data_IF_498403576293
#
_entry.id   IF_498403576293
#
_cell.length_a   1.000
_cell.length_b   1.000
_cell.length_c   1.000
_cell.angle_alpha   90.00
_cell.angle_beta   90.00
_cell.angle_gamma   90.00
#
_symmetry.space_group_name_H-M   'P 1'
#
loop_
_entity.id
_entity.type
_entity.pdbx_description
1 polymer ?
#
# COMPACT_ATOMS: atom_id res chain seq x y z
N UNK A 1 8.08 19.81 -7.95
CA UNK A 1 8.43 18.20 -8.70
C UNK A 1 8.70 17.53 -7.33
N UNK A 2 9.07 15.67 -7.88
CA UNK A 2 8.84 14.98 -6.84
C UNK A 2 10.44 14.22 -6.77
N UNK A 3 11.13 14.07 -5.84
CA UNK A 3 11.97 13.18 -5.29
C UNK A 3 12.37 11.66 -5.63
N UNK A 4 13.03 11.20 -6.40
CA UNK A 4 12.74 9.74 -6.11
C UNK A 4 14.14 9.12 -6.03
N UNK A 5 14.03 8.13 -4.70
CA UNK A 5 15.03 7.36 -4.14
C UNK A 5 14.87 6.41 -4.49
N UNK A 6 16.07 5.28 -4.43
CA UNK A 6 16.18 4.22 -5.07
C UNK A 6 16.62 3.54 -3.28
N UNK A 7 15.45 2.38 -2.94
CA UNK A 7 16.15 1.71 -1.75
C UNK A 7 16.22 0.45 -2.23
N UNK A 8 17.45 -0.34 -1.63
CA UNK A 8 17.08 -1.85 -2.35
C UNK A 8 17.37 -2.82 -0.95
N UNK A 9 16.81 -3.76 -1.20
CA UNK A 9 16.89 -5.30 0.23
C UNK A 9 15.24 -4.81 0.37
N UNK A 10 14.57 -4.05 0.38
CA UNK A 10 12.95 -4.13 0.71
C UNK A 10 11.98 -4.17 0.50
N UNK A 11 10.74 -4.48 1.39
CA UNK A 11 9.34 -4.88 1.20
C UNK A 11 8.86 -3.99 1.55
N UNK A 12 6.98 -4.12 0.89
CA UNK A 12 6.08 -3.60 1.03
C UNK A 12 6.09 -3.01 2.31
N UNK A 13 5.84 -3.73 3.61
CA UNK A 13 5.32 -3.75 4.63
C UNK A 13 6.26 -3.24 5.26
N UNK A 14 8.08 -2.97 4.99
CA UNK A 14 9.05 -2.66 5.69
C UNK A 14 8.96 -1.32 5.30
N UNK A 15 8.48 -0.75 3.98
CA UNK A 15 8.17 0.61 3.10
C UNK A 15 7.01 1.74 4.11
N UNK A 16 5.76 0.43 4.14
CA UNK A 16 4.89 1.34 4.58
C UNK A 16 4.80 1.16 6.20
N UNK A 17 5.52 0.54 7.38
CA UNK A 17 6.21 0.95 8.09
C UNK A 17 7.22 2.06 8.62
N UNK A 18 7.96 1.85 7.94
CA UNK A 18 9.42 2.87 8.29
C UNK A 18 9.41 4.41 7.44
N UNK A 19 8.88 4.31 6.24
CA UNK A 19 8.50 5.90 5.22
C UNK A 19 7.80 6.76 6.63
N UNK A 20 6.53 6.88 7.02
CA UNK A 20 5.89 7.48 7.69
C UNK A 20 6.84 8.23 8.98
N UNK A 21 8.03 7.42 9.48
CA UNK A 21 8.52 7.61 11.11
C UNK A 21 9.77 8.52 10.10
N UNK A 22 10.12 8.34 8.65
CA UNK A 22 11.05 8.98 8.17
C UNK A 22 10.57 10.42 7.63
N UNK A 23 9.63 10.36 7.34
CA UNK A 23 9.05 11.73 6.09
C UNK A 23 7.61 12.73 7.05
N UNK A 24 7.77 12.04 8.43
CA UNK A 24 6.95 12.78 8.84
C UNK A 24 5.91 14.61 9.27
N UNK A 25 6.89 14.93 8.42
CA UNK A 25 6.63 16.48 7.79
C UNK A 25 6.41 16.42 6.25
N UNK A 26 5.99 15.43 5.48
CA UNK A 26 5.45 15.23 3.84
C UNK A 26 4.57 14.02 4.24
N UNK A 27 4.17 13.33 5.38
CA UNK A 27 3.23 12.34 5.97
C UNK A 27 2.45 12.99 6.87
N UNK A 28 1.39 13.47 6.05
CA UNK A 28 -0.03 13.08 6.66
C UNK A 28 -1.13 12.48 7.62
N UNK A 29 -1.09 12.66 8.93
CA UNK A 29 -1.62 11.41 9.39
C UNK A 29 -3.07 11.07 8.95
N UNK A 30 -3.74 10.12 8.66
CA UNK A 30 -5.42 10.10 8.62
C UNK A 30 -5.53 9.71 7.07
N UNK A 31 -4.70 9.25 6.27
CA UNK A 31 -5.00 9.63 4.63
C UNK A 31 -4.84 7.63 4.51
N UNK A 32 -6.06 7.51 3.77
CA UNK A 32 -6.33 5.86 3.21
C UNK A 32 -5.24 5.46 1.78
N UNK A 33 -4.45 4.67 2.29
CA UNK A 33 -3.50 4.17 0.85
C UNK A 33 -4.48 2.92 0.55
N UNK A 34 -3.77 2.73 -0.77
CA UNK A 34 -4.26 1.15 -1.55
C UNK A 34 -3.46 1.18 -2.10
N UNK A 35 -3.14 -0.19 -2.22
CA UNK A 35 -2.30 -1.42 -2.65
C UNK A 35 -2.65 -1.66 -4.14
N UNK A 36 -2.06 -1.77 -5.06
CA UNK A 36 -2.07 -2.28 -6.32
C UNK A 36 -1.31 -3.00 -7.38
N UNK A 37 -1.39 -3.58 -8.10
CA UNK A 37 -0.45 -3.95 -9.04
C UNK A 37 -0.64 -3.67 -10.50
N UNK A 38 0.54 -2.93 -11.04
CA UNK A 38 0.47 -2.77 -12.53
C UNK A 38 0.92 -3.64 -13.18
N UNK A 39 0.48 -4.19 -14.45
CA UNK A 39 1.08 -5.36 -14.90
C UNK A 39 1.27 -4.44 -16.52
N UNK A 40 3.07 -4.50 -16.89
CA UNK A 40 3.61 -3.72 -18.23
C UNK A 40 3.97 -4.41 -18.66
N UNK A 41 4.40 -4.26 -20.10
CA UNK A 41 5.13 -4.93 -20.90
C UNK A 41 6.51 -4.62 -20.39
N UNK A 42 7.40 -5.92 -20.60
CA UNK A 42 8.85 -5.23 -20.32
C UNK A 42 9.35 -4.25 -20.72
N UNK A 43 9.55 -4.28 -21.98
CA UNK A 43 9.90 -2.79 -23.25
C UNK A 43 9.63 -1.42 -22.33
N UNK A 44 8.70 -1.59 -21.73
CA UNK A 44 8.23 0.14 -21.13
C UNK A 44 8.57 0.10 -19.64
N UNK A 45 8.97 -0.65 -19.15
CA UNK A 45 9.80 -0.47 -17.59
C UNK A 45 10.73 0.39 -17.29
N UNK A 46 11.05 1.01 -18.19
CA UNK A 46 12.13 2.00 -17.88
C UNK A 46 11.37 3.02 -17.87
N UNK A 47 10.23 3.50 -18.82
CA UNK A 47 9.23 4.31 -18.68
C UNK A 47 8.89 5.00 -16.95
N UNK A 48 8.05 3.42 -16.55
CA UNK A 48 7.59 3.47 -15.60
C UNK A 48 8.44 3.77 -14.43
N UNK A 49 9.79 3.30 -14.09
CA UNK A 49 10.61 3.70 -12.95
C UNK A 49 10.85 4.79 -13.01
N UNK A 50 10.90 5.60 -14.59
CA UNK A 50 11.01 7.18 -14.21
C UNK A 50 9.03 7.76 -13.88
N UNK A 51 8.35 7.34 -14.29
CA UNK A 51 7.11 8.05 -14.47
C UNK A 51 7.02 8.69 -12.92
N UNK A 52 7.29 8.25 -12.13
CA UNK A 52 6.71 8.64 -10.38
C UNK A 52 7.82 10.04 -10.11
N UNK A 53 8.87 10.17 -10.44
CA UNK A 53 9.77 11.98 -11.28
C UNK A 53 8.87 12.71 -11.78
N UNK A 54 8.21 12.65 -12.66
CA UNK A 54 6.75 13.44 -13.13
C UNK A 54 6.09 13.70 -13.35
N UNK A 55 5.22 13.17 -12.03
CA UNK A 55 4.11 13.43 -11.50
C UNK A 55 4.36 13.92 -9.97
N UNK A 56 3.39 15.20 -9.98
CA UNK A 56 3.56 16.17 -8.31
C UNK A 56 2.14 15.42 -7.44
N UNK A 57 2.85 14.72 -6.97
CA UNK A 57 1.92 13.73 -5.53
C UNK A 57 2.11 14.82 -4.84
N UNK A 58 0.99 14.33 -3.57
CA UNK A 58 0.91 15.31 -2.68
C UNK A 58 1.08 14.19 -1.59
N UNK A 59 1.64 12.85 -1.23
CA UNK A 59 1.81 12.18 0.03
C UNK A 59 2.95 10.81 -0.88
N UNK A 60 3.69 10.58 -0.12
CA UNK A 60 4.80 9.71 -0.21
C UNK A 60 4.27 8.13 -1.23
N UNK A 61 5.03 7.76 -1.78
CA UNK A 61 4.39 6.94 -2.87
C UNK A 61 5.48 5.94 -2.90
N UNK A 62 5.37 4.27 -3.05
CA UNK A 62 6.93 3.59 -3.28
C UNK A 62 6.16 2.97 -4.03
N UNK A 63 6.58 2.16 -5.65
CA UNK A 63 6.74 1.01 -6.14
C UNK A 63 7.94 -0.01 -5.89
N UNK A 64 7.70 -0.93 -6.47
CA UNK A 64 8.57 -2.33 -6.65
C UNK A 64 8.36 -3.28 -7.26
N UNK A 65 9.72 -3.23 -7.97
CA UNK A 65 9.27 -4.44 -9.42
C UNK A 65 9.75 -5.97 -9.27
N UNK A 66 8.83 -6.36 -9.37
CA UNK A 66 9.08 -8.19 -8.75
C UNK A 66 8.89 -8.29 -10.19
N UNK A 67 9.76 -9.94 -10.27
CA UNK A 67 10.23 -10.70 -11.62
C UNK A 67 10.17 -12.37 -10.96
N UNK A 68 9.21 -12.93 -11.55
CA UNK A 68 9.12 -14.55 -11.00
C UNK A 68 9.91 -15.05 -11.36
N UNK A 69 10.36 -15.86 -10.46
CA UNK A 69 11.91 -17.35 -11.06
C UNK A 69 11.48 -18.57 -10.96
N UNK A 70 11.22 -18.84 -9.76
CA UNK A 70 10.40 -20.29 -9.46
C UNK A 70 9.28 -20.91 -10.21
N UNK A 71 8.40 -19.85 -9.76
CA UNK A 71 6.86 -20.06 -9.96
C UNK A 71 6.62 -19.45 -11.51
N UNK A 72 7.32 -19.05 -12.51
CA UNK A 72 7.61 -19.04 -13.72
C UNK A 72 6.42 -19.68 -14.46
N UNK A 73 6.74 -21.24 -14.21
CA UNK A 73 6.10 -22.03 -15.56
C UNK A 73 4.32 -22.24 -14.86
N UNK A 74 4.27 -22.19 -13.24
CA UNK A 74 2.77 -21.94 -13.06
C UNK A 74 1.83 -20.50 -13.36
N UNK A 75 2.45 -19.43 -13.60
CA UNK A 75 1.85 -17.97 -13.98
C UNK A 75 1.87 -18.55 -15.74
N UNK A 76 2.99 -19.10 -15.63
CA UNK A 76 2.61 -19.31 -17.70
C UNK A 76 1.03 -20.47 -18.15
N UNK A 77 1.41 -21.28 -17.02
CA UNK A 77 0.35 -22.83 -17.45
C UNK A 77 -1.22 -21.79 -16.59
N UNK A 78 -0.70 -20.69 -15.70
CA UNK A 78 -2.49 -19.44 -15.76
C UNK A 78 -2.84 -18.79 -16.97
N UNK A 79 -1.60 -18.76 -17.80
CA UNK A 79 -1.68 -18.19 -18.89
C UNK A 79 -1.24 -17.04 -19.37
N UNK A 80 0.24 -16.24 -18.59
CA UNK A 80 0.57 -15.45 -18.42
C UNK A 80 1.96 -15.40 -18.58
N UNK A 81 2.37 -14.50 -20.13
CA UNK A 81 3.63 -14.99 -20.12
C UNK A 81 4.70 -13.70 -19.10
N UNK A 82 5.52 -14.12 -18.20
CA UNK A 82 6.30 -13.54 -17.33
C UNK A 82 7.64 -13.12 -18.03
N UNK A 83 7.70 -13.63 -19.09
CA UNK A 83 8.72 -13.07 -19.88
C UNK A 83 8.69 -11.59 -20.41
N UNK A 84 7.50 -11.24 -20.87
CA UNK A 84 6.74 -10.52 -21.53
C UNK A 84 6.17 -9.55 -20.55
N UNK A 85 5.92 -9.46 -19.53
CA UNK A 85 5.64 -9.06 -18.72
C UNK A 85 6.51 -8.49 -17.53
N UNK A 86 5.87 -7.17 -16.62
CA UNK A 86 6.81 -6.63 -15.51
C UNK A 86 5.95 -6.41 -14.25
N UNK A 87 6.07 -6.93 -13.71
CA UNK A 87 5.16 -6.81 -12.32
C UNK A 87 5.31 -5.81 -11.39
N UNK A 88 4.66 -4.52 -11.35
CA UNK A 88 5.09 -3.72 -10.77
C UNK A 88 3.78 -3.37 -9.53
N UNK A 89 4.27 -3.59 -8.13
CA UNK A 89 3.32 -3.48 -6.85
C UNK A 89 4.02 -1.83 -6.53
N UNK A 90 2.74 -1.03 -6.37
CA UNK A 90 2.54 0.49 -5.90
C UNK A 90 1.80 0.41 -4.57
N UNK A 91 2.38 1.21 -3.97
CA UNK A 91 1.41 1.73 -2.83
C UNK A 91 1.03 3.23 -2.74
N UNK A 92 0.25 3.69 -2.77
CA UNK A 92 -0.18 4.85 -3.10
C UNK A 92 -1.03 5.54 -2.18
N UNK A 93 -1.33 6.81 -1.50
CA UNK A 93 -2.11 7.56 -0.98
C UNK A 93 -3.55 7.61 -2.07
N UNK A 94 -4.90 7.01 -1.50
CA UNK A 94 -6.00 7.41 -2.88
C UNK A 94 -6.30 8.47 -3.20
N UNK A 95 -6.08 9.48 -2.95
CA UNK A 95 -6.18 11.31 -3.27
C UNK A 95 -5.02 10.99 -4.17
N UNK A 96 -4.23 10.18 -4.43
CA UNK A 96 -2.98 10.78 -5.62
C UNK A 96 -3.52 9.18 -6.66
N UNK A 97 -3.90 8.28 -6.08
CA UNK A 97 -3.97 7.43 -6.98
C UNK A 97 -4.50 7.48 -8.24
N UNK A 98 -5.55 8.62 -8.90
CA UNK A 98 -5.91 9.05 -10.26
C UNK A 98 -4.59 9.67 -10.63
N UNK A 99 -3.81 10.34 -10.49
CA UNK A 99 -2.37 10.59 -10.85
C UNK A 99 -1.81 9.38 -11.37
N UNK A 100 -1.32 8.04 -10.78
CA UNK A 100 -0.70 7.15 -11.49
C UNK A 100 -1.57 6.57 -12.55
N UNK A 101 -3.13 6.11 -12.01
CA UNK A 101 -3.78 5.45 -13.14
C UNK A 101 -4.83 6.19 -14.06
N UNK A 102 -4.73 7.05 -13.86
CA UNK A 102 -5.58 8.55 -14.76
C UNK A 102 -4.68 8.19 -16.09
N UNK A 103 -3.68 8.48 -16.50
CA UNK A 103 -3.15 8.16 -17.62
C UNK A 103 -3.51 6.53 -18.36
N UNK A 104 -3.67 5.66 -17.41
CA UNK A 104 -3.64 4.38 -18.01
C UNK A 104 -5.01 3.94 -18.24
N UNK A 105 -5.59 4.91 -18.08
CA UNK A 105 -7.40 4.83 -17.97
C UNK A 105 -7.23 5.12 -19.91
N UNK A 106 -6.76 6.43 -19.69
CA UNK A 106 -6.48 7.02 -21.04
C UNK A 106 -5.92 6.29 -22.16
N UNK A 107 -5.30 5.39 -21.79
CA UNK A 107 -4.50 4.42 -22.64
C UNK A 107 -5.26 2.66 -22.86
N UNK A 108 -6.28 3.04 -22.69
CA UNK A 108 -7.43 2.07 -22.42
C UNK A 108 -6.74 0.41 -21.70
N UNK A 109 -6.13 1.19 -20.47
CA UNK A 109 -5.70 0.02 -19.74
C UNK A 109 -7.00 -0.60 -18.61
N UNK A 110 -6.92 -1.68 -18.81
CA UNK A 110 -8.02 -2.85 -17.87
C UNK A 110 -7.40 -2.71 -16.66
N UNK A 111 -8.79 -2.07 -15.37
CA UNK A 111 -8.88 -2.45 -14.19
C UNK A 111 -9.59 -3.87 -14.16
N UNK A 112 -8.65 -4.82 -13.44
CA UNK A 112 -9.16 -5.56 -13.19
C UNK A 112 -9.37 -6.72 -11.81
N UNK A 113 -9.57 -7.55 -11.07
CA UNK A 113 -9.28 -8.23 -10.03
C UNK A 113 -8.71 -9.83 -10.17
N UNK A 114 -7.69 -9.36 -9.30
CA UNK A 114 -6.77 -10.76 -9.52
C UNK A 114 -6.25 -11.68 -7.75
N UNK A 115 -6.54 -12.55 -8.08
CA UNK A 115 -6.30 -13.55 -6.52
C UNK A 115 -4.95 -13.79 -6.84
N UNK A 116 -4.22 -13.60 -5.64
CA UNK A 116 -2.70 -13.83 -5.40
C UNK A 116 -2.71 -15.02 -4.56
N UNK A 117 -2.05 -15.90 -5.04
CA UNK A 117 -2.30 -17.54 -3.89
C UNK A 117 -0.45 -17.84 -4.26
N UNK A 118 0.08 -18.42 -2.75
CA UNK A 118 0.96 -19.35 -2.76
C UNK A 118 1.11 -20.19 -4.10
N UNK A 119 2.47 -20.13 -4.56
CA UNK A 119 2.69 -20.86 -5.51
C UNK A 119 3.10 -22.30 -4.98
N UNK A 120 3.39 -23.35 -5.69
CA UNK A 120 3.44 -24.99 -5.09
C UNK A 120 4.83 -24.98 -4.33
N UNK A 121 5.77 -24.25 -4.28
CA UNK A 121 6.91 -24.04 -3.74
C UNK A 121 6.77 -22.68 -2.62
N UNK A 122 5.84 -22.45 -2.60
CA UNK A 122 6.02 -21.25 -1.59
C UNK A 122 5.65 -21.43 -0.19
N UNK A 123 6.28 -20.76 0.68
CA UNK A 123 5.86 -20.78 1.81
C UNK A 123 3.91 -20.71 2.16
N UNK A 124 3.45 -21.30 3.36
CA UNK A 124 2.09 -21.29 2.94
C UNK A 124 1.69 -19.78 3.32
N UNK A 125 0.93 -19.06 2.30
CA UNK A 125 0.13 -17.52 2.98
C UNK A 125 -1.03 -17.33 2.45
N UNK A 126 -1.73 -16.74 2.98
CA UNK A 126 -3.43 -16.33 2.64
C UNK A 126 -3.42 -15.96 1.15
N UNK A 127 -4.01 -16.37 0.25
CA UNK A 127 -4.40 -15.99 -0.72
C UNK A 127 -5.35 -14.27 -0.67
N UNK A 128 -4.98 -13.34 -1.48
CA UNK A 128 -5.38 -12.19 -1.38
C UNK A 128 -5.66 -11.87 -2.35
N UNK A 129 -6.58 -10.85 -2.39
CA UNK A 129 -7.57 -10.37 -3.83
C UNK A 129 -6.52 -8.83 -3.75
N UNK A 130 -6.11 -8.37 -5.57
CA UNK A 130 -5.27 -7.44 -5.85
C UNK A 130 -6.46 -6.65 -6.90
N UNK A 131 -6.85 -5.34 -6.71
CA UNK A 131 -6.82 -4.85 -7.78
C UNK A 131 -5.68 -4.73 -8.99
N UNK A 132 -5.68 -5.06 -10.23
CA UNK A 132 -4.84 -5.15 -11.23
C UNK A 132 -4.88 -3.79 -12.53
N UNK A 133 -4.26 -3.48 -12.67
CA UNK A 133 -3.82 -2.43 -14.42
C UNK A 133 -3.05 -3.24 -14.70
N UNK A 134 -3.90 -3.58 -16.03
CA UNK A 134 -2.80 -4.53 -17.15
C UNK A 134 -3.13 -3.79 -18.63
N UNK A 135 -1.80 -3.72 -18.71
CA UNK A 135 -1.55 -3.44 -20.55
C UNK A 135 -2.68 -4.19 -21.42
N UNK A 136 -3.38 -3.49 -22.27
CA UNK A 136 -4.22 -4.25 -23.35
C UNK A 136 -3.43 -5.58 -24.12
N UNK A 137 -1.93 -5.68 -24.53
CA UNK A 137 -1.51 -6.07 -24.92
C UNK A 137 -1.01 -7.49 -24.15
N UNK A 138 -0.77 -7.58 -22.80
CA UNK A 138 -0.48 -8.36 -22.19
C UNK A 138 -2.24 -9.47 -21.84
N UNK A 139 -1.22 -10.92 -21.91
CA UNK A 139 -2.52 -11.95 -21.49
C UNK A 139 -3.24 -11.30 -19.85
N UNK A 140 -4.80 -12.14 -20.01
CA UNK A 140 -5.44 -11.76 -19.00
C UNK A 140 -5.11 -13.00 -17.81
N UNK A 141 -5.10 -12.83 -16.83
CA UNK A 141 -4.68 -13.85 -15.83
C UNK A 141 -5.51 -13.29 -14.50
N UNK A 142 -6.49 -14.57 -14.09
CA UNK A 142 -7.52 -14.28 -13.13
C UNK A 142 -6.24 -15.15 -11.32
N UNK A 143 -5.70 -16.03 -11.82
CA UNK A 143 -5.20 -16.50 -10.20
C UNK A 143 -3.70 -16.23 -10.61
N UNK A 144 -2.71 -15.65 -9.70
CA UNK A 144 -1.42 -15.29 -9.79
C UNK A 144 -0.50 -15.64 -9.00
N UNK A 145 -0.23 -16.97 -8.91
CA UNK A 145 0.66 -17.78 -8.29
C UNK A 145 2.17 -17.03 -7.91
N UNK A 146 2.28 -16.52 -6.34
CA UNK A 146 3.56 -16.02 -6.45
C UNK A 146 4.07 -17.09 -4.99
N UNK A 147 5.78 -17.11 -5.18
CA UNK A 147 6.65 -17.43 -4.62
C UNK A 147 6.46 -16.76 -2.46
N UNK A 148 6.40 -15.75 -2.63
CA UNK A 148 6.38 -14.64 -1.44
C UNK A 148 5.41 -13.84 -1.83
N UNK A 149 4.54 -13.86 -0.33
CA UNK A 149 3.37 -12.73 -0.47
C UNK A 149 3.55 -11.22 -0.64
N UNK A 150 3.05 -10.56 -1.15
CA UNK A 150 2.73 -9.31 -2.03
C UNK A 150 3.82 -8.43 -1.05
N UNK A 151 3.33 -8.44 -0.09
CA UNK A 151 3.50 -7.63 0.78
C UNK A 151 5.33 -7.64 1.18
N UNK A 152 5.55 -8.83 0.88
CA UNK A 152 6.85 -9.47 1.99
C UNK A 152 7.94 -9.81 0.94
N UNK A 153 7.84 -9.00 -0.43
CA UNK A 153 8.56 -9.49 -1.57
C UNK A 153 9.42 -8.61 -1.30
N UNK A 154 10.78 -8.74 -0.88
CA UNK A 154 12.24 -8.25 -0.83
C UNK A 154 12.59 -7.87 -2.67
N UNK A 155 13.18 -6.68 -2.94
CA UNK A 155 13.45 -6.51 -3.91
C UNK A 155 13.60 -4.89 -3.58
N UNK A 156 14.27 -3.99 -5.46
CA UNK A 156 14.71 -2.32 -5.25
C UNK A 156 13.29 -2.03 -5.42
N UNK A 157 13.21 -0.95 -4.50
CA UNK A 157 11.82 -0.12 -4.65
C UNK A 157 12.60 1.62 -4.68
N UNK A 158 11.28 1.95 -5.44
CA UNK A 158 11.38 3.52 -5.72
C UNK A 158 10.69 4.11 -5.39
N UNK A 159 10.96 5.14 -4.18
CA UNK A 159 10.49 5.98 -3.19
C UNK A 159 10.20 7.19 -3.40
N UNK A 160 8.87 7.89 -4.12
CA UNK A 160 8.77 9.20 -4.74
C UNK A 160 7.91 9.72 -3.39
N UNK A 161 9.13 11.09 -2.75
CA UNK A 161 9.08 11.84 -2.15
C UNK A 161 8.18 13.17 -2.77
N UNK A 162 6.91 13.34 -2.04
CA UNK A 162 7.00 15.16 -2.62
C UNK A 162 7.27 16.05 -2.09
N UNK A 163 8.01 16.92 -3.10
CA UNK A 163 9.46 17.80 -2.84
C UNK A 163 8.05 18.90 -1.89
N UNK A 164 7.99 19.08 -0.64
CA UNK A 164 7.17 19.93 0.27
C UNK A 164 8.01 21.59 -0.79
N UNK A 165 6.71 21.57 -1.12
CA UNK A 165 7.24 23.73 -0.80
C UNK A 165 7.64 24.08 0.54
N UNK A 166 8.73 24.11 0.75
CA UNK A 166 9.18 24.13 2.06
C UNK A 166 8.45 25.60 2.68
N UNK A 167 7.98 25.51 3.44
CA UNK A 167 7.80 26.41 4.93
C UNK A 167 9.12 25.90 5.46
N UNK A 168 10.14 26.85 5.50
CA UNK A 168 11.66 26.53 6.32
C UNK A 168 11.06 26.00 7.92
N UNK A 169 11.69 24.74 8.25
CA UNK A 169 11.92 24.17 9.56
C UNK A 169 13.19 23.66 9.76
N UNK A 170 14.25 24.80 10.07
CA UNK A 170 15.73 24.52 10.19
C UNK A 170 16.24 22.93 11.05
N UNK A 171 16.92 22.13 10.54
CA UNK A 171 17.37 20.96 10.87
C UNK A 171 18.22 21.32 12.54
N UNK A 172 17.48 20.63 13.70
CA UNK A 172 18.39 21.15 14.54
C UNK A 172 19.89 20.88 14.43
N UNK A 173 20.73 21.57 14.13
CA UNK A 173 21.85 21.43 14.66
C UNK A 173 22.46 21.49 15.68
N UNK A 174 22.95 20.55 16.37
CA UNK A 174 23.30 20.17 17.70
C UNK A 174 23.87 21.55 18.69
N UNK A 175 23.52 22.57 19.67
CA UNK A 175 24.25 23.24 20.23
C UNK A 175 25.47 22.73 21.28
N UNK A 176 26.38 23.11 21.23
CA UNK A 176 27.34 23.19 22.07
C UNK A 176 27.32 24.12 23.06
N UNK A 177 27.22 23.70 24.33
CA UNK A 177 27.77 24.85 25.24
C UNK A 177 28.10 25.92 25.37
N UNK A 178 27.71 27.47 25.93
CA UNK A 178 28.70 27.80 27.30
C UNK A 178 27.35 29.15 27.93
N UNK A 179 26.87 28.99 28.80
CA UNK A 179 26.78 30.28 30.19
C UNK A 179 26.69 31.47 29.72
N UNK A 180 25.30 32.16 30.55
CA UNK A 180 25.37 33.53 30.96
C UNK A 180 24.52 34.21 31.49
N UNK A 181 23.95 34.03 32.44
CA UNK A 181 22.80 34.95 33.16
C UNK A 181 21.69 35.32 33.09
N UNK A 182 20.39 35.21 34.02
CA UNK A 182 19.77 35.76 34.70
C UNK A 182 18.20 36.91 33.90
N UNK A 183 17.27 36.66 34.17
CA UNK A 183 16.11 37.41 34.12
C UNK A 183 14.94 36.83 33.77
N UNK A 184 14.10 36.58 35.28
CA UNK A 184 12.60 36.52 34.95
C UNK A 184 11.85 36.86 33.92
N UNK A 185 10.69 36.11 34.92
CA UNK A 185 9.14 36.61 34.20
C UNK A 185 8.19 35.39 33.04
N UNK A 186 7.43 35.01 33.96
CA UNK A 186 5.46 34.17 33.46
C UNK A 186 5.85 33.34 32.33
N UNK A 187 4.76 32.52 32.90
CA UNK A 187 4.18 31.00 32.75
C UNK A 187 3.09 31.60 31.88
N UNK A 188 2.30 31.13 30.58
CA UNK A 188 1.29 31.15 30.24
C UNK A 188 0.43 29.80 29.26
N UNK A 189 0.75 28.78 30.04
CA UNK A 189 -0.90 27.85 29.30
C UNK A 189 -1.77 28.19 29.56
N UNK A 190 -2.05 28.28 28.21
CA UNK A 190 -3.90 27.40 28.29
C UNK A 190 -4.49 27.03 26.70
N UNK A 191 -4.69 26.12 26.95
CA UNK A 191 -5.31 24.79 25.69
C UNK A 191 -7.13 25.51 25.91
N UNK A 192 -7.03 25.80 24.40
CA UNK A 192 -8.71 26.39 24.00
C UNK A 192 -8.64 25.11 22.66
N UNK A 193 -8.49 24.35 21.92
CA UNK A 193 -8.97 23.58 20.71
C UNK A 193 -9.38 22.21 20.90
N UNK A 194 -9.36 21.87 22.41
CA UNK A 194 -10.17 20.16 22.36
C UNK A 194 -11.69 20.31 23.38
N UNK A 195 -12.13 21.26 21.91
CA UNK A 195 -13.81 21.64 22.19
C UNK A 195 -14.62 21.78 21.39
N UNK A 196 -14.16 20.93 20.04
CA UNK A 196 -15.14 21.12 18.53
C UNK A 196 -15.37 20.02 17.85
N UNK A 197 -15.08 18.26 18.41
CA UNK A 197 -15.44 17.39 17.86
C UNK A 197 -16.60 16.12 18.29
N UNK A 198 -17.20 17.10 19.69
CA UNK A 198 -17.93 16.18 20.38
C UNK A 198 -19.88 16.14 19.79
N UNK A 199 -19.60 16.56 18.36
CA UNK A 199 -21.33 16.99 17.78
C UNK A 199 -21.89 16.04 16.48
N UNK A 200 -20.89 15.05 16.28
CA UNK A 200 -21.43 14.10 15.28
C UNK A 200 -21.07 12.83 16.10
N UNK A 201 -22.17 12.34 16.69
CA UNK A 201 -22.46 10.82 17.21
C UNK A 201 -24.02 10.37 16.98
N UNK A 202 -24.50 11.02 15.50
CA UNK A 202 -26.03 10.26 15.38
C UNK A 202 -25.30 8.35 14.98
N UNK A 203 -26.53 8.28 15.72
CA UNK A 203 -27.72 7.05 15.52
C UNK A 203 -26.96 5.74 14.99
N UNK A 204 -27.02 4.56 15.67
CA UNK A 204 -27.91 3.20 15.03
C UNK A 204 -27.55 2.23 16.12
N UNK A 205 -28.00 1.18 16.37
CA UNK A 205 -29.61 0.91 16.53
C UNK A 205 -29.79 -0.24 17.10
N UNK A 206 -30.49 -0.02 18.43
CA UNK A 206 -30.57 -1.25 19.10
C UNK A 206 -32.19 -1.62 18.82
N UNK A 207 -32.59 -2.78 18.24
CA UNK A 207 -34.01 -3.67 18.59
C UNK A 207 -33.42 -5.07 17.32
N UNK A 208 -33.62 -6.34 17.58
CA UNK A 208 -34.13 -6.77 18.72
C UNK A 208 -33.96 -8.48 18.14
N UNK A 209 -34.10 -9.18 18.70
CA UNK A 209 -33.66 -10.64 18.60
C UNK A 209 -34.71 -11.28 19.79
N UNK A 210 -36.15 -11.52 18.90
CA UNK A 210 -37.02 -12.53 19.62
C UNK A 210 -36.65 -13.61 19.51
N UNK A 211 -36.43 -14.23 20.88
CA UNK A 211 -36.68 -15.75 21.19
C UNK A 211 -37.77 -16.43 20.71
N UNK A 212 -38.00 -17.57 20.10
CA UNK A 212 -38.61 -18.82 20.64
C UNK A 212 -37.99 -20.24 20.78
N UNK A 213 -38.29 -20.66 21.84
CA UNK A 213 -38.65 -22.28 22.17
C UNK A 213 -37.56 -23.46 21.82
N UNK A 214 -37.71 -23.55 22.76
CA UNK A 214 -36.32 -25.35 23.07
C UNK A 214 -37.41 -26.58 22.23
N UNK A 215 -36.74 -27.17 21.86
CA UNK A 215 -37.23 -28.49 21.53
C UNK A 215 -36.02 -29.19 21.45
N UNK A 216 -36.23 -30.74 22.03
CA UNK A 216 -34.69 -31.90 22.86
C UNK A 216 -33.99 -32.30 21.30
N UNK A 217 -32.67 -33.02 22.07
CA UNK A 217 -31.77 -33.68 20.88
C UNK A 217 -32.47 -34.98 20.58
N UNK A 218 -31.90 -35.25 18.89
CA UNK A 218 -32.30 -36.36 18.46
C UNK A 218 -30.63 -37.00 18.71
N UNK A 219 -30.27 -38.45 19.03
CA UNK A 219 -29.17 -38.85 18.51
C UNK A 219 -28.46 -39.73 17.48
N UNK A 220 -27.37 -39.99 17.18
CA UNK A 220 -26.64 -40.14 16.11
C UNK A 220 -27.14 -41.58 15.86
N UNK A 221 -27.12 -42.03 14.81
CA UNK A 221 -27.15 -43.97 14.95
C UNK A 221 -26.01 -44.37 14.37
N UNK A 222 -26.19 -45.54 15.31
CA UNK A 222 -25.15 -46.61 15.72
C UNK A 222 -24.98 -47.49 14.34
N UNK A 223 -23.90 -47.75 14.33
CA UNK A 223 -23.24 -48.70 13.11
C UNK A 223 -23.90 -50.30 13.41
N UNK A 224 -24.32 -51.18 12.96
CA UNK A 224 -24.94 -52.47 12.86
C UNK A 224 -24.30 -53.25 12.12
N UNK A 225 -24.01 -54.66 12.59
CA UNK A 225 -22.85 -55.50 12.03
C UNK A 225 -22.52 -55.78 10.66
#
# INVERSE_FOLDING_TARGET
>A
MSQVEIVTGVSLSSLTNSVPQQLGVNWQQGHQRTQILILIQRHHRQKFESHAATISLKHPCWSLFYRPRKEVDEIQNNGLDTKKASFMFLDVALEDLGKWVGPLSKDDWLREEVIITPSKDADNYDSTKWTVFRDPWLEQIEVLPLQTAPLEIVAKAWLTIPTATTATSHAPSTPTTVSGNTGDVEVASDSAFAGKLADLTHSFGASGAGTPAVAPAAAPPTPVP
#
